data_IF_640327347264
#
_entry.id   IF_640327347264
#
_cell.length_a   1.000
_cell.length_b   1.000
_cell.length_c   1.000
_cell.angle_alpha   90.00
_cell.angle_beta   90.00
_cell.angle_gamma   90.00
#
_symmetry.space_group_name_H-M   'P 1'
#
loop_
_entity.id
_entity.type
_entity.pdbx_description
1 polymer ?
#
# COMPACT_ATOMS: atom_id res chain seq x y z
N UNK A 1 1.94 75.70 10.98
CA UNK A 1 1.85 74.14 12.10
C UNK A 1 0.98 73.10 10.95
N UNK A 2 1.81 72.19 10.41
CA UNK A 2 1.02 70.62 9.72
C UNK A 2 0.72 69.83 10.31
N UNK A 3 0.09 69.04 10.56
CA UNK A 3 0.41 67.54 11.30
C UNK A 3 0.71 66.45 10.42
N UNK A 4 2.39 66.32 10.41
CA UNK A 4 3.20 65.03 9.64
C UNK A 4 1.93 63.67 10.34
N UNK A 5 1.33 63.46 9.13
CA UNK A 5 0.63 62.04 9.41
C UNK A 5 1.62 61.03 8.71
N UNK A 6 2.23 60.36 10.06
CA UNK A 6 3.13 59.43 9.64
C UNK A 6 1.83 57.91 9.34
N UNK A 7 2.09 57.62 8.18
CA UNK A 7 1.01 56.63 7.46
C UNK A 7 2.35 55.34 8.03
N UNK A 8 1.97 54.59 8.57
CA UNK A 8 2.99 53.43 8.83
C UNK A 8 1.93 52.32 8.30
N UNK A 9 2.70 51.59 7.30
CA UNK A 9 2.47 50.94 6.13
C UNK A 9 3.12 49.39 6.99
N UNK A 10 2.17 48.91 7.70
CA UNK A 10 2.29 47.27 8.24
C UNK A 10 2.20 46.57 6.81
N UNK A 11 3.64 46.21 6.06
CA UNK A 11 3.63 45.34 4.67
C UNK A 11 3.08 43.97 5.58
N UNK A 12 1.89 43.75 5.80
CA UNK A 12 1.27 42.18 5.95
C UNK A 12 2.07 41.71 4.47
N UNK A 13 3.66 40.83 5.32
CA UNK A 13 4.11 39.40 4.03
C UNK A 13 3.33 38.52 4.11
N UNK A 14 2.25 38.66 2.71
CA UNK A 14 1.43 36.96 3.22
C UNK A 14 2.69 36.28 2.67
N UNK A 15 3.18 35.20 3.63
CA UNK A 15 3.82 33.94 3.11
C UNK A 15 2.93 33.26 2.69
N UNK A 16 2.79 33.21 1.12
CA UNK A 16 2.29 32.00 0.51
C UNK A 16 2.94 30.59 0.49
N UNK A 17 1.96 30.37 1.65
CA UNK A 17 2.52 28.84 1.93
C UNK A 17 2.44 27.43 0.47
N UNK A 18 3.29 28.10 -0.14
CA UNK A 18 4.10 26.69 -1.40
C UNK A 18 3.64 25.58 -0.42
N UNK A 19 2.47 24.93 -0.75
CA UNK A 19 2.02 23.60 -0.70
C UNK A 19 2.22 22.97 -1.96
N UNK A 20 3.27 22.09 -2.20
CA UNK A 20 3.54 21.45 -2.94
C UNK A 20 2.65 20.29 -2.61
N UNK A 21 1.88 20.05 -3.38
CA UNK A 21 0.46 19.18 -3.99
C UNK A 21 1.16 17.78 -4.53
N UNK A 22 1.22 16.96 -3.26
CA UNK A 22 2.04 15.71 -3.95
C UNK A 22 0.96 14.34 -4.91
N UNK A 23 1.74 13.87 -5.72
CA UNK A 23 0.87 13.00 -6.67
C UNK A 23 0.29 11.96 -6.05
N UNK A 24 0.54 11.34 -4.87
CA UNK A 24 0.37 10.76 -4.23
C UNK A 24 0.54 11.18 -2.85
N UNK A 25 -0.95 10.98 -1.82
CA UNK A 25 -0.49 11.60 -0.45
C UNK A 25 0.26 10.16 0.53
N UNK A 26 0.05 8.78 -0.28
CA UNK A 26 1.12 7.96 0.50
C UNK A 26 1.91 7.50 -0.32
N UNK A 27 2.94 7.48 0.53
CA UNK A 27 4.66 6.42 -0.26
C UNK A 27 4.42 5.14 -0.03
N UNK A 28 4.99 5.32 -1.57
CA UNK A 28 5.61 3.31 -1.77
C UNK A 28 6.67 3.33 -2.43
N UNK A 29 7.00 2.10 -2.02
CA UNK A 29 7.98 1.77 -2.89
C UNK A 29 8.12 0.44 -3.76
N UNK A 30 8.38 0.14 -4.65
CA UNK A 30 8.76 -1.10 -5.46
C UNK A 30 9.29 -1.98 -5.26
N UNK A 31 8.42 -3.69 -5.24
CA UNK A 31 8.95 -4.52 -4.49
C UNK A 31 9.62 -5.60 -5.63
N UNK A 32 8.68 -5.80 -6.58
CA UNK A 32 8.89 -6.69 -7.72
C UNK A 32 7.92 -7.09 -8.32
N UNK A 33 8.23 -8.40 -9.61
CA UNK A 33 7.16 -8.73 -9.86
C UNK A 33 7.13 -10.47 -9.67
N UNK A 34 5.82 -10.95 -9.54
CA UNK A 34 5.66 -12.10 -8.98
C UNK A 34 4.10 -12.86 -9.74
N UNK A 35 4.88 -14.36 -10.04
CA UNK A 35 3.62 -15.26 -10.46
C UNK A 35 2.67 -15.38 -9.05
N UNK A 36 1.49 -15.56 -9.42
CA UNK A 36 -0.02 -15.57 -8.23
C UNK A 36 -0.42 -16.86 -9.09
N UNK A 37 -0.32 -17.69 -8.27
CA UNK A 37 -0.88 -19.18 -8.94
C UNK A 37 -2.42 -19.35 -8.86
N UNK A 38 -2.87 -18.32 -7.25
CA UNK A 38 -4.36 -18.73 -7.33
C UNK A 38 -5.05 -18.09 -8.54
N UNK A 39 -4.82 -17.52 -9.51
CA UNK A 39 -5.72 -16.67 -10.60
C UNK A 39 -5.38 -17.80 -11.18
N UNK A 40 -5.33 -19.34 -11.17
CA UNK A 40 -5.42 -20.52 -11.83
C UNK A 40 -6.80 -21.53 -11.17
N UNK A 41 -7.41 -20.29 -10.35
CA UNK A 41 -8.24 -21.44 -9.40
C UNK A 41 -8.40 -21.70 -8.16
N UNK A 42 -6.72 -22.29 -7.61
CA UNK A 42 -6.55 -22.35 -6.11
C UNK A 42 -5.93 -20.67 -5.50
N UNK A 43 -7.10 -20.10 -5.24
CA UNK A 43 -7.58 -18.85 -4.50
C UNK A 43 -6.84 -18.72 -3.00
N UNK A 44 -6.57 -20.13 -2.26
CA UNK A 44 -5.40 -19.66 -1.14
C UNK A 44 -4.47 -19.75 -1.10
N UNK A 45 -3.70 -20.11 -2.85
CA UNK A 45 -2.09 -19.64 -2.72
C UNK A 45 -1.99 -18.53 -3.50
N UNK A 46 -3.06 -17.07 -3.36
CA UNK A 46 -2.94 -15.89 -3.79
C UNK A 46 -1.51 -15.25 -2.89
N UNK A 47 -0.77 -15.19 -3.35
CA UNK A 47 -0.07 -13.66 -2.77
C UNK A 47 -0.61 -12.46 -1.91
N UNK A 48 -1.84 -12.08 -2.41
CA UNK A 48 -2.09 -10.93 -2.46
C UNK A 48 -4.31 -11.43 -2.03
N UNK A 49 -4.53 -11.76 -1.61
CA UNK A 49 -5.96 -12.78 -1.68
C UNK A 49 -7.21 -11.75 -1.71
N UNK A 50 -6.91 -10.28 -1.19
CA UNK A 50 -8.23 -8.70 -1.06
C UNK A 50 -8.42 -8.35 -2.68
N UNK A 51 -9.09 -8.47 -3.06
CA UNK A 51 -9.35 -7.79 -4.59
C UNK A 51 -10.01 -6.36 -3.82
N UNK A 52 -8.93 -5.40 -3.88
CA UNK A 52 -9.36 -3.56 -3.41
C UNK A 52 -10.49 -3.22 -4.07
N UNK A 53 -10.27 -3.20 -5.83
CA UNK A 53 -10.67 -2.26 -6.45
C UNK A 53 -10.44 -3.12 -7.60
N UNK A 54 -11.42 -3.28 -8.93
CA UNK A 54 -10.36 -3.68 -10.26
C UNK A 54 -11.55 -2.38 -11.56
N UNK A 55 -10.39 -1.65 -12.04
CA UNK A 55 -10.47 -0.82 -13.23
C UNK A 55 -10.38 -1.52 -14.05
N UNK A 56 -10.34 -2.66 -14.64
CA UNK A 56 -10.13 -3.45 -15.97
C UNK A 56 -11.25 -2.77 -17.04
N UNK A 57 -12.36 -2.49 -16.57
CA UNK A 57 -13.51 -1.65 -17.59
C UNK A 57 -13.41 -0.10 -17.40
N UNK A 58 -12.26 0.29 -16.99
CA UNK A 58 -12.25 1.72 -16.89
C UNK A 58 -10.84 2.42 -17.25
N UNK A 59 -9.94 1.62 -18.10
CA UNK A 59 -9.16 1.80 -18.26
C UNK A 59 -9.31 3.19 -19.72
N UNK A 60 -8.56 4.63 -19.05
CA UNK A 60 -8.61 5.59 -19.95
C UNK A 60 -7.62 6.00 -20.40
N UNK A 61 -7.73 5.39 -21.91
CA UNK A 61 -6.50 5.62 -22.70
C UNK A 61 -5.88 6.59 -23.31
N UNK A 62 -7.00 7.83 -23.18
CA UNK A 62 -6.88 8.75 -23.52
C UNK A 62 -5.51 9.72 -23.04
N UNK A 63 -5.19 9.51 -21.29
CA UNK A 63 -4.64 10.08 -20.90
C UNK A 63 -3.46 9.34 -20.26
N UNK A 64 -3.34 8.39 -21.34
CA UNK A 64 -1.99 7.99 -21.48
C UNK A 64 -1.45 6.95 -19.94
N UNK A 65 -1.09 5.88 -20.72
CA UNK A 65 -0.89 4.60 -19.97
C UNK A 65 0.06 4.91 -18.26
N UNK A 66 0.90 5.83 -18.70
CA UNK A 66 1.89 6.00 -17.29
C UNK A 66 0.90 6.47 -16.37
N UNK A 67 0.28 7.44 -16.81
CA UNK A 67 -0.61 8.30 -15.74
C UNK A 67 -1.36 7.77 -14.99
N UNK A 68 -2.47 7.15 -15.87
CA UNK A 68 -3.39 5.91 -15.64
C UNK A 68 -2.96 4.89 -14.30
N UNK A 69 -1.60 4.43 -14.86
CA UNK A 69 -0.97 3.47 -14.11
C UNK A 69 -0.16 4.12 -12.57
N UNK A 70 -0.05 5.40 -13.02
CA UNK A 70 0.42 5.94 -11.26
C UNK A 70 -0.39 6.37 -10.90
N UNK A 71 -2.31 7.09 -11.29
CA UNK A 71 -2.97 7.16 -10.59
C UNK A 71 -3.87 6.03 -9.91
N UNK A 72 -3.61 5.22 -10.52
CA UNK A 72 -3.76 3.65 -10.23
C UNK A 72 -2.98 3.14 -8.71
N UNK A 73 -1.70 3.18 -9.53
CA UNK A 73 -1.06 2.73 -8.75
C UNK A 73 -0.97 3.30 -6.44
N UNK A 74 -0.96 5.18 -6.62
CA UNK A 74 -1.43 5.74 -5.35
C UNK A 74 -3.06 5.19 -4.91
N UNK A 75 -4.18 5.45 -5.62
CA UNK A 75 -5.22 5.00 -5.42
C UNK A 75 -5.42 3.34 -4.62
N UNK A 76 -4.60 2.49 -4.72
CA UNK A 76 -4.48 0.88 -4.16
C UNK A 76 -3.27 1.15 -3.25
N UNK A 77 -2.26 2.30 -3.15
CA UNK A 77 -1.82 2.09 -2.08
C UNK A 77 -2.84 2.57 -0.88
N UNK A 78 -3.81 3.65 -1.03
CA UNK A 78 -3.72 4.99 -0.29
C UNK A 78 -5.34 3.53 0.44
N UNK A 79 -5.96 2.03 -0.86
CA UNK A 79 -7.27 1.68 -0.18
C UNK A 79 -6.36 0.68 0.63
N UNK A 80 -4.91 0.48 0.21
CA UNK A 80 -4.23 -0.50 0.97
C UNK A 80 -3.68 0.09 2.34
N UNK A 81 -3.29 0.98 2.53
CA UNK A 81 -3.18 1.42 3.52
C UNK A 81 -4.34 1.78 4.88
N UNK A 82 -5.58 2.48 3.71
CA UNK A 82 -6.88 2.54 4.58
C UNK A 82 -7.06 1.43 5.59
N UNK A 83 -6.64 0.13 4.53
CA UNK A 83 -7.27 -1.58 5.46
C UNK A 83 -5.97 -1.56 6.24
N UNK A 84 -5.09 -1.09 6.63
CA UNK A 84 -3.91 -1.98 7.46
C UNK A 84 -3.11 -3.06 6.79
N UNK A 85 -2.93 -2.72 5.19
CA UNK A 85 -2.03 -3.53 4.65
C UNK A 85 -0.64 -3.05 3.99
N UNK A 86 0.44 -3.55 4.80
CA UNK A 86 1.33 -2.89 4.11
C UNK A 86 2.01 -3.21 2.75
N UNK A 87 1.82 -4.93 2.01
CA UNK A 87 2.04 -4.46 0.46
C UNK A 87 -0.06 -4.39 -0.85
N UNK A 88 0.23 -4.27 -1.69
CA UNK A 88 -0.24 -3.98 -2.50
C UNK A 88 0.03 -4.77 -3.85
N UNK A 89 -0.49 -5.00 -4.55
CA UNK A 89 -0.42 -5.77 -5.65
C UNK A 89 -1.30 -5.15 -6.96
N UNK A 90 -0.74 -5.15 -8.43
CA UNK A 90 -1.02 -4.70 -9.14
C UNK A 90 -1.05 -5.99 -10.46
N UNK A 91 -2.10 -6.21 -10.78
CA UNK A 91 -2.44 -7.37 -11.71
C UNK A 91 -3.27 -7.34 -13.21
N UNK A 92 -3.24 -7.65 -13.50
CA UNK A 92 -4.11 -7.83 -14.83
C UNK A 92 -4.90 -6.41 -15.34
N UNK A 93 -3.51 -5.63 -15.93
CA UNK A 93 -3.79 -4.72 -15.95
C UNK A 93 -4.71 -3.58 -15.77
N UNK A 94 -5.29 -4.08 -14.55
CA UNK A 94 -6.32 -3.14 -13.99
C UNK A 94 -6.61 -3.35 -12.67
N UNK A 95 -5.88 -4.40 -11.44
CA UNK A 95 -6.56 -5.43 -10.40
C UNK A 95 -5.76 -4.39 -9.46
N UNK A 96 -6.04 -4.37 -8.05
CA UNK A 96 -5.79 -3.82 -7.00
C UNK A 96 -5.99 -5.00 -5.98
N UNK A 97 -4.48 -5.51 -6.05
CA UNK A 97 -5.12 -6.79 -4.70
C UNK A 97 -3.75 -6.48 -3.20
N UNK A 98 -4.42 -7.09 -2.56
CA UNK A 98 -3.80 -6.82 -1.28
C UNK A 98 -4.22 -8.13 -0.07
N UNK A 99 -3.66 -7.97 1.17
CA UNK A 99 -3.32 -9.18 2.16
C UNK A 99 -2.84 -9.33 3.47
N UNK A 100 -2.54 -10.10 3.53
CA UNK A 100 -2.00 -9.98 5.32
C UNK A 100 -0.38 -10.98 4.98
N UNK A 101 -0.25 -11.36 3.85
CA UNK A 101 0.36 -12.09 3.43
C UNK A 101 2.26 -11.80 3.80
N UNK A 102 3.04 -12.66 4.13
CA UNK A 102 4.80 -12.45 4.08
C UNK A 102 5.24 -12.07 2.63
N UNK A 103 6.38 -11.49 2.76
CA UNK A 103 7.38 -11.36 1.68
C UNK A 103 7.67 -12.58 1.17
N UNK A 104 7.78 -13.60 2.29
CA UNK A 104 8.20 -15.01 1.75
C UNK A 104 7.61 -15.74 0.86
N UNK A 105 6.28 -15.37 1.01
CA UNK A 105 5.33 -16.25 -0.32
C UNK A 105 5.58 -15.97 -1.79
N UNK A 106 5.76 -14.52 -1.56
CA UNK A 106 5.96 -13.77 -2.89
C UNK A 106 7.78 -14.50 -3.28
N UNK A 107 8.38 -14.01 -2.60
CA UNK A 107 9.91 -13.81 -3.42
C UNK A 107 10.42 -14.97 -3.56
N UNK A 108 9.45 -16.52 -3.38
CA UNK A 108 9.47 -18.00 -3.82
C UNK A 108 8.94 -17.95 -5.17
N UNK A 109 8.50 -17.05 -5.68
CA UNK A 109 7.49 -17.21 -6.85
C UNK A 109 7.63 -15.46 -8.09
N UNK A 110 9.43 -15.50 -8.07
CA UNK A 110 9.85 -14.17 -8.73
C UNK A 110 9.38 -14.83 -10.73
N UNK A 111 8.85 -13.92 -11.29
CA UNK A 111 8.39 -13.33 -12.23
C UNK A 111 8.97 -12.40 -13.31
N UNK A 112 9.22 -12.21 -14.38
CA UNK A 112 9.56 -10.84 -15.53
C UNK A 112 8.50 -10.64 -16.59
N UNK A 113 7.24 -11.16 -15.97
CA UNK A 113 5.87 -10.96 -16.84
C UNK A 113 5.02 -9.75 -16.15
N UNK A 114 5.82 -8.38 -15.54
CA UNK A 114 5.35 -7.31 -15.24
C UNK A 114 5.64 -6.09 -16.17
N UNK A 115 5.13 -5.47 -16.64
CA UNK A 115 5.34 -4.33 -17.90
C UNK A 115 5.07 -3.28 -16.93
N UNK A 116 5.55 -2.41 -17.51
CA UNK A 116 5.79 -0.60 -17.41
C UNK A 116 5.67 0.09 -18.61
N UNK A 117 6.32 0.94 -18.89
CA UNK A 117 6.30 2.03 -19.71
C UNK A 117 5.67 1.44 -21.29
N UNK A 118 4.67 2.21 -21.65
CA UNK A 118 4.56 2.35 -23.85
C UNK A 118 5.25 3.36 -23.95
N UNK A 119 5.81 2.95 -25.52
CA UNK A 119 4.98 1.91 -26.50
C UNK A 119 4.95 0.86 -26.29
N UNK A 120 6.80 -0.13 -26.06
CA UNK A 120 7.54 -1.38 -25.76
C UNK A 120 6.56 -2.26 -25.22
N UNK A 121 6.19 -2.46 -24.05
CA UNK A 121 5.97 -2.61 -23.23
C UNK A 121 7.15 -3.49 -22.26
N UNK A 122 7.95 -2.81 -22.23
CA UNK A 122 9.37 -3.13 -21.71
C UNK A 122 8.87 -3.50 -20.16
N UNK A 123 9.59 -5.08 -19.75
CA UNK A 123 9.89 -5.42 -18.31
C UNK A 123 10.01 -4.68 -17.79
N UNK A 124 9.58 -4.48 -16.36
CA UNK A 124 9.15 -3.16 -15.49
C UNK A 124 10.25 -3.87 -14.19
N UNK A 125 10.79 -3.60 -13.79
CA UNK A 125 11.91 -3.95 -12.72
C UNK A 125 11.47 -2.72 -11.51
N UNK A 126 12.25 -2.95 -10.29
CA UNK A 126 12.70 -2.00 -9.28
C UNK A 126 13.20 -0.48 -9.72
N UNK A 127 14.21 -0.78 -10.51
CA UNK A 127 14.41 0.57 -11.10
C UNK A 127 13.92 1.06 -12.67
N UNK A 128 13.03 0.63 -12.72
CA UNK A 128 12.21 1.11 -13.88
C UNK A 128 11.82 2.86 -13.17
N UNK A 129 11.73 3.81 -14.36
CA UNK A 129 11.04 4.95 -13.74
C UNK A 129 9.70 5.35 -13.74
N UNK A 130 8.55 4.76 -14.60
CA UNK A 130 7.15 4.64 -14.17
C UNK A 130 7.20 3.19 -13.26
N UNK A 131 5.74 3.33 -12.38
CA UNK A 131 4.83 2.15 -12.10
C UNK A 131 4.70 0.66 -12.45
N UNK A 132 4.94 -0.35 -12.38
CA UNK A 132 4.77 -1.38 -12.83
C UNK A 132 3.46 -2.30 -12.82
N UNK A 133 3.23 -2.80 -13.45
CA UNK A 133 1.75 -3.60 -13.54
C UNK A 133 1.97 -5.31 -14.08
N UNK A 134 1.50 -6.32 -12.91
CA UNK A 134 1.55 -7.95 -13.42
C UNK A 134 0.55 -8.10 -14.99
N UNK A 135 1.24 -8.82 -15.44
CA UNK A 135 0.25 -9.07 -16.59
C UNK A 135 -0.91 -10.54 -16.71
N UNK A 136 -1.70 -11.15 -16.79
CA UNK A 136 -2.33 -12.23 -16.26
C UNK A 136 -1.87 -13.45 -15.08
N UNK A 137 -2.22 -13.79 -14.67
CA UNK A 137 -1.72 -14.36 -13.49
C UNK A 137 -0.16 -13.70 -12.75
N UNK A 138 -0.09 -12.53 -12.88
CA UNK A 138 1.08 -11.87 -12.00
C UNK A 138 0.79 -10.46 -11.54
N UNK A 139 1.22 -10.63 -10.22
CA UNK A 139 1.58 -9.42 -9.43
C UNK A 139 2.76 -8.69 -9.35
N UNK A 140 2.85 -7.77 -9.89
CA UNK A 140 3.84 -6.46 -9.51
C UNK A 140 3.60 -6.01 -7.72
N UNK A 141 4.55 -6.26 -7.50
CA UNK A 141 4.32 -5.52 -5.72
C UNK A 141 4.75 -4.42 -5.28
N UNK A 142 4.65 -4.11 -4.34
CA UNK A 142 4.25 -2.73 -4.20
C UNK A 142 4.41 -2.66 -2.45
N UNK A 143 5.42 -2.37 -1.84
CA UNK A 143 5.39 -1.98 -0.04
C UNK A 143 4.99 -0.58 0.47
N UNK A 144 4.01 -0.50 1.04
CA UNK A 144 2.82 0.99 1.68
C UNK A 144 4.24 1.32 2.52
N UNK A 145 4.84 2.56 2.73
CA UNK A 145 5.41 3.05 3.74
C UNK A 145 4.26 3.76 5.05
N UNK A 146 4.71 3.03 6.31
CA UNK A 146 4.49 4.55 7.49
C UNK A 146 4.38 5.54 7.25
N UNK A 147 5.41 6.04 6.88
CA UNK A 147 5.58 7.71 6.49
C UNK A 147 4.93 8.53 5.09
N UNK A 148 4.76 9.96 5.68
CA UNK A 148 4.09 10.38 4.61
C UNK A 148 5.60 10.64 3.53
N UNK A 149 5.17 10.74 1.79
CA UNK A 149 6.20 11.22 1.23
C UNK A 149 6.60 12.49 1.89
N UNK A 150 8.45 12.95 1.67
CA UNK A 150 8.79 14.28 1.97
C UNK A 150 8.50 15.48 0.99
N UNK A 151 8.59 16.06 1.70
CA UNK A 151 7.91 17.86 1.33
C UNK A 151 6.62 17.77 0.86
N UNK A 152 5.56 16.39 1.15
CA UNK A 152 4.26 16.69 1.13
C UNK A 152 3.56 17.21 2.63
N UNK A 153 2.47 18.43 2.31
CA UNK A 153 2.27 18.75 2.89
C UNK A 153 1.21 17.73 3.46
N UNK A 154 1.39 16.79 4.82
CA UNK A 154 -0.24 16.12 5.28
C UNK A 154 -1.25 17.26 5.88
N UNK A 155 -2.03 17.24 5.55
CA UNK A 155 -3.29 18.23 6.00
C UNK A 155 -3.81 17.79 7.43
N UNK A 156 -2.82 17.13 8.34
CA UNK A 156 -3.16 17.46 9.85
C UNK A 156 -2.28 18.39 10.29
N UNK A 157 -3.14 19.84 9.88
CA UNK A 157 -3.32 21.00 10.70
C UNK A 157 -3.94 19.98 12.22
N UNK A 158 -3.21 19.70 13.06
CA UNK A 158 -4.37 19.74 14.80
C UNK A 158 -5.30 20.76 14.60
N UNK A 159 -6.59 20.74 14.14
CA UNK A 159 -8.02 21.58 14.41
C UNK A 159 -7.84 21.22 15.79
N UNK A 160 -7.86 22.82 16.54
CA UNK A 160 -8.14 22.86 17.96
C UNK A 160 -9.74 22.60 17.78
N UNK A 161 -10.15 21.54 17.97
CA UNK A 161 -11.50 21.24 17.96
C UNK A 161 -11.36 20.11 19.12
N UNK A 162 -11.97 20.63 20.13
CA UNK A 162 -12.44 19.90 21.36
C UNK A 162 -12.88 18.83 21.81
N UNK A 163 -12.04 17.86 22.29
CA UNK A 163 -11.66 16.31 22.44
C UNK A 163 -12.77 15.54 22.72
N UNK A 164 -13.04 14.85 21.95
CA UNK A 164 -14.04 14.01 22.14
C UNK A 164 -13.25 12.48 22.06
N UNK A 165 -13.62 11.90 23.10
CA UNK A 165 -12.84 10.39 23.61
C UNK A 165 -13.07 9.58 22.09
N UNK A 166 -12.01 9.51 21.37
CA UNK A 166 -11.33 8.44 20.35
C UNK A 166 -11.60 7.16 21.54
N UNK A 167 -12.03 5.98 21.29
CA UNK A 167 -11.75 5.02 21.63
C UNK A 167 -10.34 4.13 21.11
N UNK A 168 -9.42 4.48 22.13
CA UNK A 168 -8.59 4.04 21.16
C UNK A 168 -8.45 2.68 21.05
N UNK A 169 -8.96 2.14 19.56
CA UNK A 169 -8.89 1.12 19.22
C UNK A 169 -7.45 -0.03 19.25
N UNK A 170 -7.19 -0.86 20.03
CA UNK A 170 -5.50 -0.79 20.79
C UNK A 170 -4.57 -1.28 19.43
N UNK A 171 -3.32 -0.88 19.11
CA UNK A 171 -2.73 -1.05 17.60
C UNK A 171 -2.51 -2.92 17.41
N UNK A 172 -3.28 -2.97 15.97
CA UNK A 172 -3.46 -4.30 15.45
C UNK A 172 -2.00 -5.00 15.70
N UNK A 173 -2.07 -6.38 16.53
CA UNK A 173 -0.87 -6.66 17.20
C UNK A 173 -0.76 -7.95 15.91
N UNK A 174 -1.13 -8.14 14.79
CA UNK A 174 -1.06 -8.61 13.26
C UNK A 174 0.40 -7.80 12.62
N UNK A 175 -0.08 -6.50 12.65
CA UNK A 175 0.87 -5.64 11.77
C UNK A 175 2.65 -5.79 11.83
N UNK A 176 2.85 -6.64 12.90
CA UNK A 176 4.52 -6.83 13.05
C UNK A 176 4.76 -8.06 12.29
N UNK A 177 4.08 -8.81 11.78
CA UNK A 177 4.33 -10.28 11.39
C UNK A 177 4.39 -11.33 11.84
N UNK A 178 3.35 -11.77 13.19
CA UNK A 178 4.11 -12.72 14.34
C UNK A 178 4.24 -13.98 14.02
N UNK A 179 2.95 -14.36 13.12
CA UNK A 179 2.86 -15.98 12.56
C UNK A 179 3.62 -16.08 11.44
N UNK A 180 5.02 -17.33 11.69
CA UNK A 180 5.49 -18.13 10.39
C UNK A 180 4.84 -18.92 10.03
N UNK A 181 5.61 -19.55 8.68
CA UNK A 181 5.48 -20.45 8.22
C UNK A 181 4.18 -20.88 7.39
N UNK A 182 3.70 -19.61 7.05
CA UNK A 182 2.19 -19.64 6.75
C UNK A 182 0.74 -19.46 7.58
N UNK A 183 1.50 -19.22 8.80
CA UNK A 183 0.07 -19.29 9.92
C UNK A 183 -1.12 -17.55 9.65
N UNK A 184 -1.49 -17.81 9.42
CA UNK A 184 -2.72 -16.43 9.38
C UNK A 184 -3.01 -15.74 11.27
N UNK A 185 -2.68 -14.64 10.88
CA UNK A 185 -3.11 -14.03 11.98
C UNK A 185 -4.15 -13.27 12.25
N UNK A 186 -4.53 -13.49 13.33
CA UNK A 186 -6.09 -12.92 13.52
C UNK A 186 -6.05 -11.73 14.97
N UNK A 187 -6.58 -10.83 15.04
CA UNK A 187 -6.87 -10.54 16.21
C UNK A 187 -8.00 -10.66 17.39
N UNK A 188 -8.47 -11.40 18.16
CA UNK A 188 -9.73 -11.48 18.58
C UNK A 188 -10.23 -9.88 19.25
N UNK A 189 -11.31 -9.73 19.10
CA UNK A 189 -11.63 -8.74 19.38
C UNK A 189 -12.13 -8.30 21.04
N UNK A 190 -11.35 -7.39 21.63
CA UNK A 190 -11.50 -7.03 22.40
C UNK A 190 -10.05 -7.65 23.35
N UNK A 191 -9.27 -8.15 22.65
CA UNK A 191 -8.28 -9.25 23.25
C UNK A 191 -6.44 -8.18 23.67
N UNK A 192 -7.00 -7.28 22.32
CA UNK A 192 -5.03 -6.86 22.10
C UNK A 192 -4.54 -7.74 21.94
N UNK A 193 -4.09 -8.80 21.58
CA UNK A 193 -3.42 -9.51 21.37
C UNK A 193 -3.61 -9.89 20.19
N UNK A 194 -2.67 -11.23 19.18
CA UNK A 194 -2.95 -12.13 18.43
C UNK A 194 -3.14 -13.19 18.24
N UNK A 195 -3.89 -13.87 17.56
CA UNK A 195 -3.98 -15.50 17.05
C UNK A 195 -3.28 -16.11 15.80
N UNK A 196 -2.71 -16.73 15.94
CA UNK A 196 -2.15 -17.68 14.81
C UNK A 196 -2.58 -19.03 14.86
N UNK A 197 -3.14 -18.88 13.42
CA UNK A 197 -4.08 -20.30 12.47
C UNK A 197 -3.04 -20.99 12.36
N UNK A 198 -2.31 -22.09 12.22
CA UNK A 198 -0.98 -22.82 12.15
C UNK A 198 -1.40 -23.73 10.87
N UNK A 199 -1.29 -23.72 9.49
CA UNK A 199 -0.93 -24.85 8.90
C UNK A 199 -0.93 -26.41 9.67
N UNK A 200 -1.69 -27.23 8.92
CA UNK A 200 -1.85 -28.58 9.51
C UNK A 200 -0.12 -29.35 10.41
N UNK A 201 0.60 -28.51 9.28
CA UNK A 201 1.84 -29.26 9.45
C UNK A 201 2.94 -28.92 10.90
N UNK A 202 2.60 -27.49 11.01
CA UNK A 202 3.07 -26.34 12.26
C UNK A 202 2.19 -26.44 13.79
N UNK A 203 2.93 -26.24 14.52
CA UNK A 203 2.48 -25.66 15.83
C UNK A 203 3.29 -24.10 16.58
N UNK A 204 2.92 -24.22 17.77
CA UNK A 204 3.47 -23.00 18.36
C UNK A 204 2.86 -21.57 18.29
N UNK A 205 3.15 -20.55 19.21
CA UNK A 205 2.21 -19.34 19.29
C UNK A 205 2.48 -18.58 18.02
N UNK A 206 3.59 -18.72 17.34
CA UNK A 206 3.68 -17.95 15.74
C UNK A 206 3.98 -19.27 14.96
N UNK A 207 3.08 -20.70 15.06
CA UNK A 207 3.97 -21.65 14.33
C UNK A 207 4.71 -21.54 13.21
N UNK A 208 5.86 -21.59 14.65
CA UNK A 208 7.66 -21.77 14.42
C UNK A 208 8.16 -23.11 14.42
N UNK A 209 7.37 -24.10 15.28
CA UNK A 209 7.34 -25.29 15.14
C UNK A 209 6.86 -26.43 14.29
N UNK A 210 7.82 -27.24 13.85
CA UNK A 210 7.04 -27.92 12.59
C UNK A 210 6.49 -29.54 13.83
N UNK A 211 5.07 -30.10 13.72
CA UNK A 211 4.60 -31.17 14.63
C UNK A 211 5.18 -32.78 14.20
N UNK A 212 6.10 -32.94 13.29
CA UNK A 212 6.06 -34.12 12.74
C UNK A 212 5.64 -35.17 12.38
N UNK A 213 5.75 -35.71 11.34
CA UNK A 213 4.90 -37.04 11.21
C UNK A 213 5.22 -38.46 11.85
N UNK A 214 4.79 -38.52 12.83
CA UNK A 214 5.01 -40.06 14.17
C UNK A 214 4.92 -41.30 13.05
#
# INVERSE_FOLDING_TARGET
MRPMLVLLLVAVSIFAVNSQSCRCDVKYTKIGCYHDPGSYGDHNKRPLRNLLLNWRDRINWSDGWNNHLKNMSCRCAELAKKKGYRYFGLQFYGECWSGVHSPTLFNARKSDSCWGYRPDYENCDDDSPTECIGQEHHNYIYEVKPEAPEGCATTTTPSKTTAQAATIKPPNPCASYPCRNGGECHTPEGSGDYVCECPDDFTGRNCERYKGRK
#
